data_IF_845264639472
#
_entry.id   IF_845264639472
#
_cell.length_a   1.000
_cell.length_b   1.000
_cell.length_c   1.000
_cell.angle_alpha   90.00
_cell.angle_beta   90.00
_cell.angle_gamma   90.00
#
_symmetry.space_group_name_H-M   'P 1'
#
loop_
_entity.id
_entity.type
_entity.pdbx_description
1 polymer ?
#
# COMPACT_ATOMS: atom_id res chain seq x y z
N UNK A 1 10.89 21.09 2.83
CA UNK A 1 9.74 21.25 2.30
C UNK A 1 9.71 19.53 1.59
N UNK A 2 10.27 18.73 0.98
CA UNK A 2 9.84 17.50 0.08
C UNK A 2 9.91 16.42 1.41
N UNK A 3 10.58 16.66 2.76
CA UNK A 3 10.22 16.03 3.47
C UNK A 3 8.86 15.98 4.18
N UNK A 4 8.63 17.35 4.44
CA UNK A 4 7.03 17.47 5.65
C UNK A 4 5.64 17.04 4.59
N UNK A 5 6.11 17.55 2.99
CA UNK A 5 5.21 17.17 1.96
C UNK A 5 4.61 15.34 2.25
N UNK A 6 6.08 15.27 1.75
CA UNK A 6 5.60 13.65 1.94
C UNK A 6 4.97 13.17 3.19
N UNK A 7 5.29 13.19 4.39
CA UNK A 7 4.66 12.87 5.48
C UNK A 7 3.19 12.84 5.56
N UNK A 8 2.55 14.39 4.72
CA UNK A 8 1.59 14.35 4.87
C UNK A 8 0.65 14.04 3.20
N UNK A 9 1.27 13.52 2.41
CA UNK A 9 0.81 12.69 1.31
C UNK A 9 0.78 10.73 1.73
N UNK A 10 2.07 10.87 2.64
CA UNK A 10 2.48 9.51 2.74
C UNK A 10 1.10 9.06 3.75
N UNK A 11 0.55 10.00 5.31
CA UNK A 11 -0.52 10.12 5.62
C UNK A 11 -1.74 9.77 4.89
N UNK A 12 -2.17 11.17 3.95
CA UNK A 12 -3.08 10.26 3.69
C UNK A 12 -3.70 9.56 2.69
N UNK A 13 -2.73 9.44 2.06
CA UNK A 13 -2.87 7.82 0.88
C UNK A 13 -2.78 7.04 2.16
N UNK A 14 -2.38 6.46 2.91
CA UNK A 14 -2.25 5.58 3.93
C UNK A 14 -4.04 5.51 4.67
N UNK A 15 -4.27 6.91 5.03
CA UNK A 15 -5.76 6.92 5.89
C UNK A 15 -6.73 6.68 4.68
N UNK A 16 -6.71 7.42 3.40
CA UNK A 16 -7.64 7.16 2.65
C UNK A 16 -7.94 5.67 2.04
N UNK A 17 -6.23 4.72 1.83
CA UNK A 17 -6.01 3.47 1.32
C UNK A 17 -6.68 3.02 2.41
N UNK A 18 -6.63 2.80 4.03
CA UNK A 18 -7.17 1.99 4.92
C UNK A 18 -8.48 2.55 4.84
N UNK A 19 -9.47 3.79 5.08
CA UNK A 19 -10.63 3.89 5.21
C UNK A 19 -11.51 2.94 3.38
N UNK A 20 -11.09 3.26 2.70
CA UNK A 20 -11.11 2.57 1.16
C UNK A 20 -11.18 1.05 1.26
N UNK A 21 -10.24 0.53 1.68
CA UNK A 21 -10.42 -0.93 1.59
C UNK A 21 -11.19 -1.20 2.37
N UNK A 22 -11.21 -0.69 3.95
CA UNK A 22 -12.39 -1.13 4.69
C UNK A 22 -13.92 -0.72 3.92
N UNK A 23 -14.23 0.29 3.41
CA UNK A 23 -15.68 0.31 2.61
C UNK A 23 -15.79 -0.71 1.59
N UNK A 24 -14.77 -1.21 0.71
CA UNK A 24 -14.86 -2.32 -0.36
C UNK A 24 -14.93 -3.92 0.81
N UNK A 25 -14.15 -3.67 1.62
CA UNK A 25 -14.47 -5.15 2.50
C UNK A 25 -15.62 -5.30 2.92
N UNK A 26 -16.07 -4.45 3.69
CA UNK A 26 -17.51 -4.72 4.24
C UNK A 26 -18.66 -4.57 2.90
N UNK A 27 -18.74 -4.05 1.88
CA UNK A 27 -19.47 -3.93 0.98
C UNK A 27 -19.26 -5.09 0.27
N UNK A 28 -18.51 -5.93 0.64
CA UNK A 28 -18.68 -7.53 -0.04
C UNK A 28 -17.26 -7.32 -1.76
N UNK A 29 -17.51 -6.30 -1.68
CA UNK A 29 -16.09 -5.75 -2.93
C UNK A 29 -14.79 -6.32 -2.81
N UNK A 30 -14.62 -7.65 -1.87
CA UNK A 30 -13.16 -8.48 -1.37
C UNK A 30 -12.15 -7.97 -2.23
N UNK A 31 -12.39 -8.50 -4.03
CA UNK A 31 -11.07 -8.53 -4.68
C UNK A 31 -10.84 -7.42 -5.04
N UNK A 32 -11.74 -6.04 -5.08
CA UNK A 32 -11.39 -4.56 -5.35
C UNK A 32 -10.91 -4.07 -4.04
N UNK A 33 -10.70 -4.61 -2.72
CA UNK A 33 -10.46 -4.18 -1.53
C UNK A 33 -8.84 -4.79 -1.63
N UNK A 34 -8.59 -5.95 -2.46
CA UNK A 34 -7.05 -6.41 -2.53
C UNK A 34 -6.15 -5.49 -3.34
N UNK A 35 -6.91 -5.44 -4.60
CA UNK A 35 -6.57 -4.46 -5.64
C UNK A 35 -6.36 -3.26 -5.07
N UNK A 36 -6.77 -2.32 -4.12
CA UNK A 36 -6.73 -1.42 -3.42
C UNK A 36 -5.50 -1.51 -2.66
N UNK A 37 -5.02 -2.49 -1.50
CA UNK A 37 -3.85 -2.96 -0.80
C UNK A 37 -3.28 -2.80 -1.48
N UNK A 38 -2.78 -3.05 -2.71
CA UNK A 38 -1.46 -3.41 -3.82
C UNK A 38 -1.05 -2.43 -4.36
N UNK A 39 -2.28 -1.30 -4.61
CA UNK A 39 -1.62 -0.03 -5.45
C UNK A 39 -1.54 0.67 -4.33
N UNK A 40 -1.95 1.17 -2.89
CA UNK A 40 -1.78 1.87 -1.82
C UNK A 40 -0.15 1.43 -1.72
N UNK A 41 -0.25 0.01 -1.11
CA UNK A 41 2.16 -0.46 -1.18
C UNK A 41 2.74 0.35 -2.52
N UNK A 42 2.25 0.10 -3.60
CA UNK A 42 2.62 0.85 -4.65
C UNK A 42 3.05 2.05 -4.48
N UNK A 43 1.88 2.98 -4.13
CA UNK A 43 1.70 4.73 -3.89
C UNK A 43 3.13 4.77 -2.73
N UNK A 44 2.86 4.11 -1.68
CA UNK A 44 3.83 4.24 -1.20
C UNK A 44 5.20 4.29 -0.90
N UNK A 45 5.52 3.30 -1.98
CA UNK A 45 7.12 3.22 -2.35
C UNK A 45 7.50 4.33 -3.34
N UNK A 46 6.43 5.06 -4.08
CA UNK A 46 6.95 5.91 -4.71
C UNK A 46 6.92 6.97 -4.07
N UNK A 47 5.75 7.38 -2.76
CA UNK A 47 6.07 8.66 -1.45
C UNK A 47 7.24 8.11 -1.26
N UNK A 48 7.68 7.40 -0.85
CA UNK A 48 8.91 7.14 -0.03
C UNK A 48 10.04 7.13 -0.81
N UNK A 49 10.01 7.18 -1.98
CA UNK A 49 11.29 7.44 -3.27
C UNK A 49 11.52 8.64 -3.10
N UNK A 50 10.81 9.19 -3.31
CA UNK A 50 10.54 11.27 -3.61
C UNK A 50 10.47 11.71 -2.07
N UNK A 51 10.49 11.03 -0.57
CA UNK A 51 10.71 11.91 0.06
C UNK A 51 12.03 11.62 0.76
N UNK A 52 12.85 12.56 0.82
CA UNK A 52 14.54 12.59 1.62
C UNK A 52 13.58 11.95 3.01
N UNK A 53 15.04 11.75 3.96
CA UNK A 53 14.41 11.44 5.35
C UNK A 53 15.04 9.60 5.87
N UNK A 54 15.09 9.94 7.13
CA UNK A 54 14.89 8.45 7.87
C UNK A 54 13.92 7.61 7.39
N UNK A 55 14.72 5.90 6.91
CA UNK A 55 13.87 5.37 6.58
C UNK A 55 12.94 4.67 7.92
N UNK A 56 11.95 4.35 7.51
CA UNK A 56 10.96 3.62 8.35
C UNK A 56 11.62 2.24 8.81
N UNK A 57 11.87 1.44 8.21
CA UNK A 57 13.05 0.36 8.76
C UNK A 57 14.32 1.05 9.01
N UNK A 58 14.26 1.48 10.24
CA UNK A 58 15.54 2.13 10.81
C UNK A 58 17.10 2.15 10.59
N UNK A 59 17.24 0.57 9.95
CA UNK A 59 17.95 0.19 9.57
C UNK A 59 18.78 -0.54 7.88
N UNK A 60 17.10 0.23 7.33
CA UNK A 60 17.75 -0.01 5.77
C UNK A 60 17.27 1.46 5.06
N UNK A 61 17.86 1.63 3.95
CA UNK A 61 17.65 2.99 3.18
C UNK A 61 16.32 3.11 2.10
N UNK A 62 15.96 4.52 2.14
CA UNK A 62 14.41 4.71 1.41
C UNK A 62 14.09 3.30 0.25
N UNK A 63 15.55 2.90 -0.17
CA UNK A 63 15.44 2.50 -1.90
C UNK A 63 14.87 0.90 -1.23
N UNK A 64 15.67 0.69 -0.27
CA UNK A 64 15.06 -1.04 0.78
C UNK A 64 13.64 -0.72 1.19
N UNK A 65 13.00 0.57 1.49
CA UNK A 65 11.58 0.48 2.05
C UNK A 65 10.92 0.32 0.70
N UNK A 66 10.98 1.23 -0.45
CA UNK A 66 10.41 1.08 -1.48
C UNK A 66 10.31 -0.53 -2.11
N UNK A 67 11.49 -1.01 -2.41
CA UNK A 67 11.60 -2.61 -2.93
C UNK A 67 10.69 -3.21 -1.76
N UNK A 68 10.73 -3.36 -0.53
CA UNK A 68 9.79 -4.15 0.08
C UNK A 68 7.90 -3.63 -0.28
N UNK A 69 7.66 -2.47 -0.15
CA UNK A 69 6.44 -2.14 -0.77
C UNK A 69 6.35 -2.69 -2.22
N UNK A 70 6.87 -2.75 -2.94
CA UNK A 70 6.44 -3.38 -4.57
C UNK A 70 6.67 -4.61 -4.22
N UNK A 71 7.55 -5.79 -3.49
CA UNK A 71 7.45 -6.91 -3.95
C UNK A 71 6.08 -7.21 -3.03
N UNK A 72 5.89 -6.71 -1.85
CA UNK A 72 4.74 -7.29 -1.06
C UNK A 72 3.12 -6.72 -2.06
N UNK A 73 3.21 -5.48 -2.49
CA UNK A 73 2.24 -5.10 -3.63
C UNK A 73 2.25 -6.23 -4.74
N UNK A 74 3.39 -6.89 -4.92
CA UNK A 74 3.36 -7.78 -6.27
C UNK A 74 2.78 -9.48 -5.59
N UNK A 75 3.30 -9.61 -4.77
CA UNK A 75 2.98 -10.94 -4.06
C UNK A 75 1.03 -10.59 -4.03
N UNK A 76 0.54 -9.77 -3.37
CA UNK A 76 -0.82 -9.34 -3.27
C UNK A 76 -1.83 -9.14 -4.31
N UNK A 77 -1.24 -8.87 -5.15
CA UNK A 77 -1.54 -8.57 -6.23
C UNK A 77 -1.88 -10.09 -7.29
N UNK A 78 -0.76 -10.68 -7.19
CA UNK A 78 -0.01 -12.34 -7.98
C UNK A 78 -1.64 -13.06 -6.93
N UNK A 79 -1.52 -13.19 -5.95
CA UNK A 79 -2.28 -13.59 -4.66
C UNK A 79 -4.06 -12.96 -5.01
N UNK A 80 -4.15 -11.62 -5.46
CA UNK A 80 -5.65 -11.03 -5.45
C UNK A 80 -6.83 -12.04 -6.23
N UNK A 81 -6.45 -12.72 -7.40
CA UNK A 81 -7.74 -13.78 -7.94
C UNK A 81 -8.68 -14.56 -7.13
N UNK A 82 -7.09 -15.22 -6.17
CA UNK A 82 -7.51 -16.25 -4.98
C UNK A 82 -8.82 -15.57 -4.15
N UNK A 83 -8.69 -14.51 -4.03
CA UNK A 83 -9.88 -13.97 -2.76
C UNK A 83 -11.13 -13.72 -3.33
N UNK A 84 -11.44 -14.12 -4.60
CA UNK A 84 -13.09 -13.95 -5.47
C UNK A 84 -13.49 -15.74 -4.83
N UNK A 85 -12.37 -16.69 -5.50
CA UNK A 85 -12.69 -18.09 -5.31
C UNK A 85 -12.86 -19.04 -3.99
N UNK A 86 -12.34 -18.33 -2.83
CA UNK A 86 -12.62 -18.48 -1.58
C UNK A 86 -14.32 -17.80 -0.75
N UNK A 87 -14.61 -17.04 -1.80
CA UNK A 87 -16.33 -16.50 -1.37
C UNK A 87 -16.78 -17.33 -1.72
N UNK A 88 -16.95 -18.73 -2.63
CA UNK A 88 -17.53 -19.95 -2.50
C UNK A 88 -17.61 -20.62 -1.29
N UNK A 89 -18.91 -20.28 -0.50
CA UNK A 89 -19.30 -21.35 0.60
C UNK A 89 -20.96 -21.31 0.64
#
# INVERSE_FOLDING_TARGET
MRARLGAWVGAALSTVGVLGIVALAVTDHRHRAVVLIAAVLLGMGLVRLWTPGRPWFASRGRVTDAIVYVILAAIIWYLAPYVATMAVR
#
